data_IF_798453219136
#
_entry.id   IF_798453219136
#
_cell.length_a   1.000
_cell.length_b   1.000
_cell.length_c   1.000
_cell.angle_alpha   90.00
_cell.angle_beta   90.00
_cell.angle_gamma   90.00
#
_symmetry.space_group_name_H-M   'P 1'
#
loop_
_entity.id
_entity.type
_entity.pdbx_description
1 polymer ?
#
# COMPACT_ATOMS: atom_id res chain seq x y z
N UNK A 1 38.03 20.86 5.56
CA UNK A 1 36.76 19.92 4.58
C UNK A 1 37.39 18.87 4.27
N UNK A 2 36.77 17.25 4.58
CA UNK A 2 37.26 16.20 4.29
C UNK A 2 37.07 16.09 2.85
N UNK A 3 37.81 15.71 2.19
CA UNK A 3 37.79 15.16 0.78
C UNK A 3 36.95 13.94 0.04
N UNK A 4 37.56 13.02 1.36
CA UNK A 4 36.88 11.91 1.48
C UNK A 4 35.03 11.52 1.47
N UNK A 5 34.90 12.19 2.60
CA UNK A 5 33.29 12.67 2.84
C UNK A 5 32.55 13.41 1.70
N UNK A 6 33.64 14.32 1.31
CA UNK A 6 32.73 15.18 -0.04
C UNK A 6 32.54 14.32 -1.01
N UNK A 7 33.74 13.50 -1.81
CA UNK A 7 33.47 12.43 -2.26
C UNK A 7 32.57 11.60 -2.62
N UNK A 8 32.70 11.20 -1.02
CA UNK A 8 31.20 9.81 -0.96
C UNK A 8 30.47 10.54 -1.08
N UNK A 9 29.76 11.93 -0.43
CA UNK A 9 28.50 12.10 -0.67
C UNK A 9 28.45 12.73 -1.99
N UNK A 10 29.36 13.05 -3.02
CA UNK A 10 28.88 13.09 -4.35
C UNK A 10 28.15 12.02 -4.68
N UNK A 11 28.91 10.99 -4.70
CA UNK A 11 28.43 9.25 -5.13
C UNK A 11 26.82 9.21 -4.80
N UNK A 12 27.26 9.26 -3.30
CA UNK A 12 25.53 9.05 -3.08
C UNK A 12 24.42 10.39 -3.65
N UNK A 13 24.54 10.91 -3.73
CA UNK A 13 23.62 12.09 -4.81
C UNK A 13 23.86 10.96 -6.38
N UNK A 14 24.92 11.04 -7.13
CA UNK A 14 24.87 10.10 -8.20
C UNK A 14 23.68 8.59 -7.98
N UNK A 15 24.26 8.07 -7.36
CA UNK A 15 23.19 6.81 -6.71
C UNK A 15 20.98 7.54 -6.42
N UNK A 16 21.35 8.32 -5.79
CA UNK A 16 19.90 8.42 -5.48
C UNK A 16 18.97 9.06 -6.64
N UNK A 17 19.82 9.64 -7.38
CA UNK A 17 19.72 10.23 -8.91
C UNK A 17 18.82 9.25 -9.67
N UNK A 18 20.33 8.02 -9.70
CA UNK A 18 20.43 6.89 -10.98
C UNK A 18 19.02 6.12 -10.65
N UNK A 19 18.74 5.90 -8.73
CA UNK A 19 17.67 5.26 -8.51
C UNK A 19 16.08 5.69 -8.61
N UNK A 20 16.13 6.93 -8.49
CA UNK A 20 14.88 7.62 -9.04
C UNK A 20 15.04 7.28 -10.16
N UNK A 21 15.53 7.65 -11.26
CA UNK A 21 15.67 7.37 -13.04
C UNK A 21 14.95 6.23 -13.16
N UNK A 22 15.55 5.14 -12.70
CA UNK A 22 15.44 3.40 -12.48
C UNK A 22 14.27 3.39 -12.24
N UNK A 23 13.48 3.60 -11.04
CA UNK A 23 12.09 3.65 -10.78
C UNK A 23 11.46 3.94 -11.46
N UNK A 24 11.57 5.43 -12.33
CA UNK A 24 10.84 5.52 -13.25
C UNK A 24 10.80 4.79 -14.75
N UNK A 25 11.83 4.28 -15.03
CA UNK A 25 11.81 2.88 -16.13
C UNK A 25 11.20 1.96 -15.69
N UNK A 26 11.59 1.82 -14.23
CA UNK A 26 11.00 0.30 -13.95
C UNK A 26 9.24 0.50 -13.73
N UNK A 27 8.48 1.77 -13.59
CA UNK A 27 7.35 1.70 -13.53
C UNK A 27 6.73 1.93 -15.14
N UNK A 28 7.56 2.29 -15.88
CA UNK A 28 7.44 2.18 -17.55
C UNK A 28 7.42 1.41 -18.22
N UNK A 29 8.37 0.41 -17.42
CA UNK A 29 8.12 -1.06 -17.67
C UNK A 29 7.17 -2.26 -17.11
N UNK A 30 6.55 -1.94 -16.05
CA UNK A 30 5.32 -2.22 -15.17
C UNK A 30 4.13 -1.40 -16.63
N UNK A 31 3.64 -0.43 -16.58
CA UNK A 31 2.82 0.48 -17.06
C UNK A 31 2.30 0.07 -18.51
N UNK A 32 3.29 -0.56 -19.34
CA UNK A 32 3.49 -1.33 -20.95
C UNK A 32 3.60 -2.69 -20.92
N UNK A 33 3.72 -3.16 -20.10
CA UNK A 33 3.65 -4.41 -19.74
C UNK A 33 5.01 -5.60 -20.10
N UNK A 34 5.91 -4.56 -20.37
CA UNK A 34 7.37 -5.03 -20.89
C UNK A 34 7.95 -5.94 -20.34
N UNK A 35 7.95 -5.72 -18.74
CA UNK A 35 8.36 -6.75 -17.69
C UNK A 35 7.97 -8.08 -18.07
N UNK A 36 6.49 -8.07 -18.06
CA UNK A 36 5.67 -9.58 -18.77
C UNK A 36 6.37 -9.91 -19.95
N UNK A 37 6.51 -9.28 -20.96
CA UNK A 37 6.96 -9.48 -22.57
C UNK A 37 8.09 -10.25 -22.42
N UNK A 38 8.43 -10.37 -21.23
CA UNK A 38 10.02 -11.02 -21.10
C UNK A 38 9.99 -11.84 -20.07
N UNK A 39 9.31 -12.28 -19.54
CA UNK A 39 9.26 -13.00 -18.38
C UNK A 39 9.16 -14.11 -18.78
N UNK A 40 9.87 -15.45 -18.41
CA UNK A 40 9.99 -16.69 -19.20
C UNK A 40 10.15 -17.00 -20.32
N UNK A 41 10.81 -15.71 -21.30
CA UNK A 41 11.05 -16.25 -22.81
C UNK A 41 12.72 -16.45 -22.75
N UNK A 42 13.28 -16.18 -21.38
CA UNK A 42 14.49 -16.21 -21.80
C UNK A 42 15.42 -15.22 -22.80
N UNK A 43 16.49 -15.05 -23.47
CA UNK A 43 17.58 -14.24 -23.75
C UNK A 43 16.72 -13.75 -25.10
N UNK A 44 16.06 -12.18 -25.54
CA UNK A 44 15.25 -11.68 -26.46
C UNK A 44 16.31 -10.82 -27.18
N UNK A 45 16.71 -10.98 -28.51
CA UNK A 45 17.36 -9.74 -29.52
C UNK A 45 16.15 -8.22 -29.60
N UNK A 46 16.52 -6.88 -29.14
CA UNK A 46 15.76 -6.10 -29.24
C UNK A 46 14.48 -6.53 -30.11
N UNK A 47 14.81 -6.74 -31.57
CA UNK A 47 13.75 -6.95 -32.00
C UNK A 47 12.80 -8.12 -32.07
N UNK A 48 12.77 -9.33 -30.96
CA UNK A 48 12.41 -9.76 -29.85
C UNK A 48 11.31 -9.23 -29.13
N UNK A 49 12.16 -8.50 -28.63
CA UNK A 49 11.44 -7.55 -27.58
C UNK A 49 10.22 -6.62 -27.60
N UNK A 50 10.69 -5.92 -29.26
CA UNK A 50 9.36 -4.89 -29.38
C UNK A 50 8.57 -5.97 -30.35
N UNK A 51 9.03 -7.05 -31.13
CA UNK A 51 7.64 -8.04 -31.39
C UNK A 51 6.83 -8.29 -30.06
N UNK A 52 7.43 -8.98 -29.24
CA UNK A 52 6.42 -9.50 -28.02
C UNK A 52 5.69 -8.43 -27.25
N UNK A 53 6.18 -7.42 -27.43
CA UNK A 53 5.64 -6.11 -26.45
C UNK A 53 4.48 -5.19 -27.45
N UNK A 54 5.08 -5.44 -28.87
CA UNK A 54 3.91 -3.80 -29.70
C UNK A 54 4.53 -3.05 -29.36
N UNK A 55 5.70 -2.63 -29.08
CA UNK A 55 5.90 -1.33 -28.74
C UNK A 55 6.97 -0.66 -29.71
N UNK A 56 7.08 1.00 -29.64
CA UNK A 56 7.88 1.56 -29.96
C UNK A 56 9.19 1.23 -30.58
N UNK A 57 9.91 1.07 -31.15
CA UNK A 57 11.23 0.05 -31.41
C UNK A 57 12.29 0.91 -30.73
N UNK A 58 12.18 2.20 -30.52
CA UNK A 58 13.16 3.74 -30.25
C UNK A 58 13.07 3.36 -28.68
N UNK A 59 12.10 3.89 -28.00
CA UNK A 59 11.47 3.67 -26.73
C UNK A 59 12.13 2.49 -25.85
N UNK A 60 11.76 1.10 -26.56
CA UNK A 60 11.76 -0.21 -26.11
C UNK A 60 13.66 -0.51 -26.09
N UNK A 61 14.38 -0.25 -27.25
CA UNK A 61 15.81 0.24 -26.70
C UNK A 61 16.07 0.91 -25.65
N UNK A 62 15.95 2.52 -25.53
CA UNK A 62 16.40 3.09 -24.90
C UNK A 62 16.04 2.52 -23.15
N UNK A 63 14.89 1.71 -23.13
CA UNK A 63 14.54 1.02 -21.82
C UNK A 63 15.21 0.24 -21.10
N UNK A 64 15.76 -0.81 -22.32
CA UNK A 64 16.41 -2.23 -22.29
C UNK A 64 17.92 -1.67 -22.12
N UNK A 65 18.38 -0.66 -22.25
CA UNK A 65 19.78 -0.33 -21.91
C UNK A 65 20.03 0.03 -20.94
N UNK A 66 18.98 1.03 -20.37
CA UNK A 66 18.64 1.99 -18.81
C UNK A 66 18.26 0.66 -17.95
N UNK A 67 17.47 -0.28 -18.21
CA UNK A 67 16.86 -1.93 -16.94
C UNK A 67 18.59 -2.38 -17.21
N UNK A 68 19.11 -2.63 -17.91
CA UNK A 68 20.31 -2.90 -18.18
C UNK A 68 21.48 -2.22 -17.29
N UNK A 69 21.80 -0.85 -17.18
CA UNK A 69 22.41 -0.31 -16.28
C UNK A 69 22.05 -0.30 -15.21
N UNK A 70 20.30 -0.25 -14.68
CA UNK A 70 19.86 -0.37 -13.46
C UNK A 70 19.93 -1.86 -13.15
N UNK A 71 20.48 -2.59 -13.24
CA UNK A 71 20.77 -4.62 -13.05
C UNK A 71 19.25 -4.85 -12.75
N UNK A 72 18.35 -4.68 -13.84
CA UNK A 72 17.40 -5.42 -13.83
C UNK A 72 17.29 -6.43 -14.98
N UNK A 73 18.13 -5.96 -15.95
CA UNK A 73 18.01 -7.26 -16.93
C UNK A 73 19.24 -7.79 -17.26
N UNK A 74 19.67 -8.12 -17.34
CA UNK A 74 21.29 -9.19 -17.75
C UNK A 74 21.08 -8.48 -19.51
N UNK A 75 22.36 -8.93 -20.08
CA UNK A 75 22.59 -8.81 -21.54
C UNK A 75 23.79 -9.16 -21.93
N UNK A 76 24.12 -10.14 -22.85
CA UNK A 76 25.05 -10.94 -23.68
C UNK A 76 25.34 -9.68 -24.81
N UNK A 77 26.83 -9.60 -24.51
CA UNK A 77 27.08 -8.35 -25.93
C UNK A 77 27.13 -9.40 -26.99
N UNK A 78 27.39 -10.68 -26.79
CA UNK A 78 28.21 -11.75 -28.07
C UNK A 78 26.70 -11.82 -29.17
N UNK A 79 25.99 -12.51 -28.51
CA UNK A 79 24.54 -12.51 -28.83
C UNK A 79 23.58 -10.92 -29.31
N UNK A 80 23.82 -10.05 -28.69
CA UNK A 80 23.42 -8.34 -28.50
C UNK A 80 21.90 -8.94 -27.94
N UNK A 81 21.51 -9.81 -27.03
CA UNK A 81 20.15 -10.08 -26.17
C UNK A 81 20.34 -9.85 -24.78
N UNK A 82 18.83 -9.58 -24.28
CA UNK A 82 18.39 -8.98 -23.07
C UNK A 82 17.45 -10.06 -22.53
N UNK A 83 18.05 -10.52 -21.32
CA UNK A 83 16.99 -11.18 -20.63
C UNK A 83 16.75 -10.87 -19.13
N UNK A 84 15.21 -11.25 -18.59
CA UNK A 84 14.52 -10.75 -17.50
C UNK A 84 14.89 -12.50 -16.49
N UNK A 85 16.10 -12.37 -15.86
CA UNK A 85 16.14 -13.41 -14.71
C UNK A 85 14.75 -13.94 -14.25
N UNK A 86 14.64 -14.81 -14.06
CA UNK A 86 13.59 -15.71 -13.50
C UNK A 86 13.29 -15.22 -12.21
N UNK A 87 13.91 -14.60 -11.66
CA UNK A 87 13.87 -14.43 -10.24
C UNK A 87 13.39 -13.00 -10.16
N UNK A 88 13.60 -12.05 -10.91
CA UNK A 88 13.25 -10.83 -11.45
C UNK A 88 11.77 -10.85 -12.02
N UNK A 89 11.57 -11.78 -12.76
CA UNK A 89 10.27 -12.10 -13.37
C UNK A 89 9.06 -12.42 -12.62
N UNK A 90 9.66 -13.34 -11.45
CA UNK A 90 8.78 -12.99 -10.10
C UNK A 90 8.24 -12.24 -9.64
N UNK A 91 8.85 -11.30 -9.35
CA UNK A 91 8.77 -10.14 -8.58
C UNK A 91 7.89 -9.23 -9.69
N UNK A 92 8.44 -8.83 -10.80
CA UNK A 92 8.12 -7.84 -11.44
C UNK A 92 7.09 -7.70 -12.55
N UNK A 93 6.70 -9.28 -13.14
CA UNK A 93 5.48 -9.94 -14.07
C UNK A 93 4.81 -10.54 -14.07
N UNK A 94 4.62 -10.97 -11.95
CA UNK A 94 3.73 -11.50 -11.57
C UNK A 94 2.54 -11.09 -11.07
N UNK A 95 1.84 -9.96 -11.67
CA UNK A 95 1.13 -8.83 -10.86
C UNK A 95 -0.19 -9.57 -10.59
N UNK A 96 -0.83 -9.58 -9.39
CA UNK A 96 -1.92 -10.30 -8.91
C UNK A 96 -1.53 -11.57 -8.09
N UNK A 97 0.10 -11.76 -7.80
CA UNK A 97 0.38 -12.75 -6.47
C UNK A 97 0.79 -11.51 -5.44
N UNK A 98 0.86 -12.31 -4.19
CA UNK A 98 1.28 -11.72 -2.77
C UNK A 98 2.70 -11.24 -2.54
N UNK A 99 3.66 -11.65 -4.08
CA UNK A 99 5.07 -11.36 -4.10
C UNK A 99 5.52 -10.30 -5.28
N UNK A 100 4.19 -9.90 -5.67
CA UNK A 100 4.40 -8.97 -6.87
C UNK A 100 4.85 -7.55 -6.53
N UNK A 101 6.01 -7.04 -6.97
CA UNK A 101 6.52 -5.54 -6.68
C UNK A 101 6.60 -4.91 -7.29
N UNK A 102 6.17 -5.07 -8.30
CA UNK A 102 5.75 -3.96 -9.48
C UNK A 102 5.02 -2.82 -9.55
N UNK A 103 3.62 -3.08 -8.29
CA UNK A 103 3.18 -2.01 -7.96
C UNK A 103 3.68 -0.56 -7.13
N UNK A 104 4.93 -0.89 -6.73
CA UNK A 104 5.73 0.20 -6.15
C UNK A 104 6.34 0.83 -7.09
N UNK A 105 6.35 0.91 -7.68
CA UNK A 105 7.69 1.40 -8.82
C UNK A 105 6.21 2.89 -9.19
N UNK A 106 4.81 2.46 -9.70
CA UNK A 106 3.76 2.90 -9.74
C UNK A 106 3.43 4.34 -8.47
N UNK A 107 3.67 4.00 -7.42
CA UNK A 107 4.05 5.06 -6.11
C UNK A 107 4.42 6.46 -6.32
N UNK A 108 6.11 5.94 -6.94
CA UNK A 108 7.20 7.37 -7.03
C UNK A 108 6.34 8.14 -7.90
N UNK A 109 6.25 8.59 -9.30
CA UNK A 109 5.59 9.07 -10.40
C UNK A 109 4.64 10.74 -9.66
N UNK A 110 3.38 9.78 -9.45
CA UNK A 110 2.00 10.60 -8.69
C UNK A 110 2.77 11.67 -7.57
N UNK A 111 3.64 10.40 -6.40
CA UNK A 111 3.92 11.20 -5.36
C UNK A 111 5.03 12.62 -5.64
N UNK A 112 5.97 12.27 -6.63
CA UNK A 112 7.11 13.09 -6.63
C UNK A 112 6.40 14.12 -7.58
N UNK A 113 5.65 14.25 -8.29
CA UNK A 113 4.57 15.57 -8.73
C UNK A 113 4.01 15.88 -7.82
N UNK A 114 3.62 15.81 -6.99
CA UNK A 114 3.30 16.67 -5.73
C UNK A 114 4.73 17.81 -4.85
N UNK A 115 5.92 17.60 -5.34
CA UNK A 115 6.98 18.42 -5.04
C UNK A 115 6.37 20.20 -4.39
N UNK A 116 6.54 20.50 -6.08
CA UNK A 116 5.95 22.09 -5.76
C UNK A 116 4.93 22.11 -4.66
N UNK A 117 3.79 21.73 -4.63
CA UNK A 117 3.02 22.13 -3.91
C UNK A 117 3.61 21.68 -2.08
N UNK A 118 4.11 20.68 -1.88
CA UNK A 118 4.93 20.00 -0.50
C UNK A 118 6.13 21.31 -0.81
N UNK A 119 6.61 22.18 -1.39
CA UNK A 119 7.83 22.71 -1.31
C UNK A 119 6.76 24.63 -0.52
N UNK A 120 5.66 24.12 -0.91
CA UNK A 120 4.61 25.63 -0.18
C UNK A 120 4.37 24.99 1.13
N UNK A 121 3.70 23.94 1.61
CA UNK A 121 3.21 22.94 2.62
C UNK A 121 4.94 23.30 4.20
N UNK A 122 6.00 23.06 3.30
CA UNK A 122 6.77 22.79 4.00
C UNK A 122 7.30 24.84 4.30
N UNK A 123 7.00 25.79 4.12
CA UNK A 123 6.65 27.14 4.24
C UNK A 123 5.83 27.44 5.20
N UNK A 124 4.58 26.96 4.90
CA UNK A 124 3.02 28.06 4.74
C UNK A 124 2.19 27.04 6.12
N UNK A 125 2.99 25.70 6.21
CA UNK A 125 2.01 24.98 6.97
C UNK A 125 0.73 24.34 5.92
N UNK A 126 -0.46 23.48 6.29
CA UNK A 126 -1.40 22.72 5.51
C UNK A 126 -0.62 21.30 4.93
N UNK A 127 -1.63 21.22 3.87
CA UNK A 127 -0.85 19.81 2.93
C UNK A 127 -1.66 20.05 1.88
N UNK A 128 -1.31 18.57 1.10
CA UNK A 128 -2.07 17.91 -0.23
C UNK A 128 -3.26 17.53 0.37
N UNK A 129 -4.73 17.39 0.28
CA UNK A 129 -5.86 16.49 0.01
C UNK A 129 -5.82 15.52 -0.62
N UNK A 130 -6.30 13.94 -0.04
CA UNK A 130 -6.52 13.20 -1.18
C UNK A 130 -6.53 12.85 -2.52
N UNK A 131 -8.01 13.52 -2.66
CA UNK A 131 -8.75 14.33 -3.81
C UNK A 131 -7.74 14.99 -4.86
N UNK A 132 -6.48 15.87 -4.19
CA UNK A 132 -5.83 16.16 -5.37
C UNK A 132 -4.83 15.67 -5.54
N UNK A 133 -4.41 14.32 -5.73
CA UNK A 133 -3.49 13.41 -5.98
C UNK A 133 -4.66 12.86 -6.87
N UNK A 134 -3.40 12.50 -8.24
CA UNK A 134 -3.42 11.76 -9.44
C UNK A 134 -4.29 10.46 -9.19
N UNK A 135 -5.45 10.10 -9.90
CA UNK A 135 -6.21 8.82 -10.07
C UNK A 135 -4.88 7.01 -10.53
N UNK A 136 -3.64 7.70 -10.92
CA UNK A 136 -2.59 6.78 -10.78
C UNK A 136 -1.44 6.24 -9.58
N UNK A 137 -2.05 7.46 -8.53
CA UNK A 137 -1.70 7.43 -6.97
C UNK A 137 -2.60 6.42 -6.63
N UNK A 138 -3.80 6.66 -6.54
CA UNK A 138 -4.41 5.64 -6.16
C UNK A 138 -4.51 4.39 -6.12
N UNK A 139 -4.21 4.06 -8.21
CA UNK A 139 -4.00 2.84 -8.91
C UNK A 139 -2.78 2.14 -8.13
N UNK A 140 -1.66 2.53 -7.97
CA UNK A 140 -0.52 1.97 -7.70
C UNK A 140 -0.54 2.13 -6.05
N UNK A 141 -1.26 2.62 -4.68
CA UNK A 141 -1.86 2.51 -3.61
C UNK A 141 -2.25 0.95 -3.56
N UNK A 142 -3.26 0.85 -4.57
CA UNK A 142 -4.26 -0.39 -5.01
C UNK A 142 -3.47 -1.90 -5.41
N UNK A 143 -3.10 -1.55 -6.45
CA UNK A 143 -1.83 -2.74 -6.60
C UNK A 143 -1.04 -3.13 -5.67
N UNK A 144 0.21 -2.05 -5.22
CA UNK A 144 0.96 -2.61 -4.33
C UNK A 144 0.19 -3.39 -2.93
N UNK A 145 -1.21 -2.93 -2.61
CA UNK A 145 -1.96 -3.90 -1.05
C UNK A 145 -2.19 -5.01 -1.71
N UNK A 146 -3.16 -5.54 -3.05
CA UNK A 146 -3.78 -5.94 -3.77
C UNK A 146 -4.05 -7.38 -3.48
N UNK A 147 -2.01 -7.64 -3.61
CA UNK A 147 -1.86 -9.35 -3.75
C UNK A 147 -1.96 -9.72 -2.23
N UNK A 148 -1.40 -8.67 -1.39
CA UNK A 148 -1.57 -9.12 0.16
C UNK A 148 -3.27 -9.72 0.57
N UNK A 149 -4.07 -8.13 0.85
CA UNK A 149 -5.43 -8.91 0.63
C UNK A 149 -5.88 -10.03 0.17
N UNK A 150 -5.91 -10.08 -0.73
CA UNK A 150 -6.43 -10.98 -1.58
C UNK A 150 -5.71 -12.82 -1.11
N UNK A 151 -4.66 -12.74 -0.74
CA UNK A 151 -4.13 -14.15 -1.09
C UNK A 151 -3.86 -14.23 0.87
N UNK A 152 -3.40 -13.38 1.58
CA UNK A 152 -2.77 -13.77 2.97
C UNK A 152 -4.08 -12.89 4.22
N UNK A 153 -5.08 -11.99 3.97
CA UNK A 153 -5.77 -11.57 4.70
C UNK A 153 -6.54 -12.26 5.20
N UNK A 154 -7.55 -13.37 5.06
CA UNK A 154 -8.23 -14.11 5.66
C UNK A 154 -7.56 -15.68 5.74
N UNK A 155 -6.27 -15.98 5.27
CA UNK A 155 -5.71 -17.26 5.35
C UNK A 155 -4.43 -17.24 6.65
N UNK A 156 -4.35 -16.40 6.34
CA UNK A 156 -3.13 -16.34 7.13
C UNK A 156 -2.64 -14.93 8.19
N UNK A 157 -3.78 -14.00 8.52
CA UNK A 157 -4.15 -12.75 9.39
C UNK A 157 -4.76 -13.05 10.36
N UNK A 158 -6.09 -12.80 9.51
CA UNK A 158 -7.52 -12.73 11.12
C UNK A 158 -7.67 -14.88 11.27
N UNK A 159 -6.69 -15.60 10.70
CA UNK A 159 -6.44 -16.93 11.93
C UNK A 159 -5.96 -16.46 13.14
N UNK A 160 -5.01 -15.79 13.31
CA UNK A 160 -4.73 -15.01 14.23
C UNK A 160 -5.57 -14.97 15.52
N UNK A 161 -6.86 -14.55 15.29
CA UNK A 161 -7.87 -14.24 15.73
C UNK A 161 -8.92 -15.38 15.69
N UNK A 162 -8.68 -16.75 16.17
CA UNK A 162 -8.88 -17.96 16.15
C UNK A 162 -10.83 -17.38 16.87
N UNK A 163 -11.20 -16.86 17.60
CA UNK A 163 -12.75 -16.88 17.72
C UNK A 163 -13.64 -15.88 17.10
N UNK A 164 -12.46 -14.42 16.52
CA UNK A 164 -13.62 -13.63 15.55
C UNK A 164 -13.32 -14.86 14.12
N UNK A 165 -12.47 -15.01 13.50
CA UNK A 165 -12.50 -15.98 12.87
C UNK A 165 -13.67 -17.04 12.52
N UNK A 166 -13.76 -18.02 13.64
CA UNK A 166 -15.10 -18.54 14.26
C UNK A 166 -16.47 -17.92 14.09
N UNK A 167 -16.51 -16.94 14.57
CA UNK A 167 -17.75 -15.78 14.37
C UNK A 167 -18.39 -15.69 13.33
N UNK A 168 -17.02 -15.20 12.08
CA UNK A 168 -16.97 -14.84 10.88
C UNK A 168 -17.27 -16.03 10.11
N UNK A 169 -17.26 -17.40 10.23
CA UNK A 169 -17.31 -18.07 9.58
C UNK A 169 -18.53 -18.97 9.76
N UNK A 170 -19.62 -18.54 11.23
CA UNK A 170 -20.91 -18.80 11.59
C UNK A 170 -21.65 -17.79 10.84
N UNK A 171 -21.52 -16.78 10.60
CA UNK A 171 -22.40 -15.58 9.76
C UNK A 171 -21.91 -14.50 10.74
N UNK A 172 -20.94 -14.02 10.90
CA UNK A 172 -21.01 -12.40 11.81
C UNK A 172 -21.00 -11.33 10.69
N UNK A 173 -20.73 -9.77 11.52
CA UNK A 173 -20.35 -8.68 10.80
C UNK A 173 -18.95 -8.18 10.94
N UNK A 174 -18.76 -7.57 9.46
CA UNK A 174 -17.25 -6.77 9.56
C UNK A 174 -18.01 -5.91 9.01
N UNK A 175 -16.76 -4.48 9.17
CA UNK A 175 -16.89 -3.35 9.36
C UNK A 175 -15.04 -2.88 8.78
N UNK A 176 -15.18 -2.60 7.15
CA UNK A 176 -13.67 -2.04 6.80
C UNK A 176 -13.84 -0.83 6.58
N UNK A 177 -12.43 0.13 7.87
CA UNK A 177 -12.72 1.98 7.72
C UNK A 177 -11.38 2.41 6.87
N UNK A 178 -12.15 2.86 5.69
CA UNK A 178 -11.00 3.15 5.17
C UNK A 178 -10.95 2.22 3.54
N UNK A 179 -11.42 1.40 3.41
CA UNK A 179 -11.51 0.63 2.36
C UNK A 179 -11.17 0.56 0.94
N UNK A 180 -10.56 2.18 0.83
CA UNK A 180 -10.65 2.24 -0.44
C UNK A 180 -11.36 1.54 -2.01
N UNK A 181 -10.59 1.01 -2.41
CA UNK A 181 -11.11 0.04 -3.92
C UNK A 181 -11.44 -1.63 -2.95
N UNK A 182 -11.42 -1.53 -1.69
CA UNK A 182 -12.43 -2.90 -1.08
C UNK A 182 -11.66 -3.81 -1.12
N UNK A 183 -10.86 -4.43 -1.69
CA UNK A 183 -9.95 -5.60 -2.06
C UNK A 183 -9.86 -6.16 -0.65
N UNK A 184 -9.81 -5.47 0.78
CA UNK A 184 -9.55 -6.29 2.28
C UNK A 184 -11.34 -7.00 2.34
N UNK A 185 -12.20 -6.05 2.44
CA UNK A 185 -13.80 -6.22 2.14
C UNK A 185 -14.09 -7.17 1.17
N UNK A 186 -13.05 -7.21 -0.21
CA UNK A 186 -13.89 -8.34 -0.97
C UNK A 186 -12.85 -9.70 -0.55
N UNK A 187 -11.97 -9.68 -0.22
CA UNK A 187 -11.10 -10.99 0.30
C UNK A 187 -12.25 -11.54 1.54
N UNK A 188 -12.40 -10.96 2.56
CA UNK A 188 -13.25 -11.25 3.65
C UNK A 188 -14.28 -11.48 3.27
N UNK A 189 -15.44 -11.04 2.58
CA UNK A 189 -16.44 -11.40 2.07
C UNK A 189 -16.53 -12.76 1.05
N UNK A 190 -15.43 -13.24 0.49
CA UNK A 190 -15.29 -14.48 -0.39
C UNK A 190 -14.67 -15.41 0.68
N UNK A 191 -13.61 -15.34 1.57
CA UNK A 191 -13.13 -15.91 2.59
C UNK A 191 -14.11 -16.31 4.02
N UNK A 192 -15.74 -15.58 4.61
CA UNK A 192 -16.43 -15.56 4.98
C UNK A 192 -17.94 -15.71 4.28
N UNK A 193 -18.77 -16.31 3.11
CA UNK A 193 -19.05 -16.17 2.68
C UNK A 193 -20.97 -16.00 3.93
N UNK A 194 -20.97 -16.44 4.48
CA UNK A 194 -21.99 -16.25 5.68
C UNK A 194 -22.19 -15.27 6.21
N UNK A 195 -21.37 -14.11 6.36
CA UNK A 195 -20.72 -13.13 6.44
C UNK A 195 -21.33 -11.53 5.90
N UNK A 196 -21.68 -10.81 6.58
CA UNK A 196 -22.11 -9.45 5.75
C UNK A 196 -21.02 -8.51 6.22
N UNK A 197 -19.92 -8.02 4.92
CA UNK A 197 -19.32 -7.40 5.60
C UNK A 197 -19.54 -5.97 4.53
N UNK A 198 -18.92 -4.80 5.31
CA UNK A 198 -19.59 -3.58 5.49
C UNK A 198 -18.06 -2.70 5.22
N UNK A 199 -17.63 -1.87 3.48
CA UNK A 199 -16.72 -1.40 3.09
C UNK A 199 -17.02 0.00 3.42
N UNK A 200 -16.67 1.01 3.97
CA UNK A 200 -16.67 2.76 3.89
C UNK A 200 -15.39 3.41 3.67
N UNK A 201 -15.51 4.16 3.13
CA UNK A 201 -14.62 5.22 2.65
C UNK A 201 -15.01 6.17 1.90
N UNK A 202 -14.74 7.72 2.39
CA UNK A 202 -15.78 8.83 1.42
C UNK A 202 -14.76 9.18 0.17
N UNK A 203 -13.86 8.82 -0.11
CA UNK A 203 -13.55 8.51 -1.96
C UNK A 203 -14.83 7.99 -2.22
N UNK A 204 -15.30 8.88 -3.47
CA UNK A 204 -16.77 7.87 -4.49
C UNK A 204 -16.19 7.56 -5.54
N UNK A 205 -14.77 7.50 -5.97
CA UNK A 205 -13.98 6.83 -7.01
C UNK A 205 -13.62 5.79 -6.66
N UNK A 206 -12.86 5.59 -5.33
CA UNK A 206 -12.50 4.57 -4.77
C UNK A 206 -14.03 3.36 -4.95
N UNK A 207 -14.88 4.11 -4.19
CA UNK A 207 -16.27 3.26 -4.11
C UNK A 207 -16.78 2.29 -5.45
N UNK A 208 -17.08 3.58 -6.14
CA UNK A 208 -17.51 2.76 -7.41
C UNK A 208 -16.61 1.86 -7.97
N UNK A 209 -15.29 1.84 -8.04
CA UNK A 209 -14.31 1.10 -8.49
C UNK A 209 -14.72 -0.65 -7.17
N UNK A 210 -14.32 -0.24 -5.91
CA UNK A 210 -15.23 -1.09 -5.20
C UNK A 210 -16.61 -2.41 -5.29
N UNK A 211 -17.39 -1.38 -5.52
CA UNK A 211 -18.49 -2.20 -5.99
C UNK A 211 -18.37 -2.66 -7.87
N UNK A 212 -17.73 -1.97 -8.43
CA UNK A 212 -17.50 -2.70 -9.63
C UNK A 212 -16.90 -3.91 -9.44
N UNK A 213 -15.94 -4.50 -8.43
CA UNK A 213 -14.74 -5.33 -8.22
C UNK A 213 -16.15 -6.41 -7.90
N UNK A 214 -17.13 -6.26 -7.05
CA UNK A 214 -17.52 -7.53 -6.31
C UNK A 214 -18.80 -7.56 -7.19
N UNK A 215 -19.17 -6.89 -8.01
CA UNK A 215 -20.13 -7.15 -9.01
C UNK A 215 -19.03 -7.97 -9.90
N UNK A 216 -18.51 -7.77 -11.01
CA UNK A 216 -17.61 -8.92 -11.08
C UNK A 216 -17.17 -10.57 -10.89
N UNK A 217 -16.62 -9.81 -9.56
CA UNK A 217 -16.57 -11.30 -9.05
C UNK A 217 -18.03 -12.06 -8.34
N UNK A 218 -19.18 -12.06 -8.89
CA UNK A 218 -20.14 -12.02 -8.27
C UNK A 218 -20.51 -12.14 -6.90
N UNK A 219 -20.03 -11.19 -5.75
CA UNK A 219 -20.09 -11.99 -4.81
C UNK A 219 -21.02 -10.82 -4.02
N UNK A 220 -22.15 -11.29 -2.97
CA UNK A 220 -23.32 -10.46 -3.13
C UNK A 220 -23.77 -10.24 -1.50
N UNK A 221 -22.12 -10.71 -0.87
CA UNK A 221 -22.24 -10.46 0.59
C UNK A 221 -21.54 -9.35 1.55
N UNK A 222 -21.30 -8.27 0.42
CA UNK A 222 -20.33 -7.12 0.82
C UNK A 222 -21.20 -6.34 0.23
N UNK A 223 -20.69 -4.83 0.69
CA UNK A 223 -21.51 -3.79 0.40
C UNK A 223 -20.38 -2.18 0.59
N UNK A 224 -20.43 -1.00 -0.37
CA UNK A 224 -19.74 -0.20 -0.28
C UNK A 224 -20.62 0.95 0.07
N UNK A 225 -19.79 2.11 0.98
CA UNK A 225 -20.52 2.78 0.79
C UNK A 225 -19.71 3.77 1.31
N UNK A 226 -20.08 4.96 0.17
CA UNK A 226 -19.08 6.48 0.24
C UNK A 226 -19.68 7.06 1.82
N UNK A 227 -18.89 7.06 3.10
CA UNK A 227 -19.43 8.21 4.06
C UNK A 227 -17.98 8.03 5.00
N UNK A 228 -17.63 9.07 5.46
CA UNK A 228 -17.04 8.66 7.10
C UNK A 228 -17.60 7.92 7.56
N UNK A 229 -16.66 7.45 8.71
CA UNK A 229 -17.55 6.52 9.46
C UNK A 229 -18.52 7.40 10.73
N UNK A 230 -18.49 8.64 11.05
CA UNK A 230 -19.09 9.24 11.78
C UNK A 230 -20.57 9.79 10.68
N UNK A 231 -20.72 9.43 9.80
CA UNK A 231 -22.32 9.61 8.88
C UNK A 231 -22.90 8.54 9.25
N UNK A 232 -22.60 7.33 9.29
CA UNK A 232 -22.86 6.24 9.47
C UNK A 232 -23.80 5.68 10.77
N UNK A 233 -24.82 5.59 10.99
CA UNK A 233 -25.61 5.35 11.81
C UNK A 233 -24.81 4.37 12.86
N UNK A 234 -24.55 4.58 14.06
CA UNK A 234 -23.91 4.06 15.34
C UNK A 234 -24.59 2.39 15.50
N UNK A 235 -24.85 1.50 14.57
CA UNK A 235 -25.20 0.30 15.12
C UNK A 235 -24.37 -0.60 15.61
N UNK A 236 -24.31 -1.25 16.85
CA UNK A 236 -23.67 -1.85 17.62
C UNK A 236 -23.49 -3.54 17.19
N UNK A 237 -22.97 -4.14 16.72
CA UNK A 237 -23.17 -5.40 16.59
C UNK A 237 -21.32 -5.77 15.21
N UNK A 238 -20.14 -5.34 15.05
CA UNK A 238 -19.93 -5.74 14.31
C UNK A 238 -19.02 -6.89 15.08
N UNK A 239 -18.67 -7.89 14.66
CA UNK A 239 -17.26 -8.81 15.50
C UNK A 239 -16.43 -8.66 15.03
N UNK A 240 -15.68 -7.86 13.66
CA UNK A 240 -14.62 -7.81 13.07
C UNK A 240 -14.71 -6.39 12.54
N UNK A 241 -13.72 -5.28 13.12
CA UNK A 241 -13.95 -3.52 12.24
C UNK A 241 -12.34 -3.79 11.97
N UNK A 242 -12.74 -3.76 10.40
CA UNK A 242 -10.58 -3.69 9.92
C UNK A 242 -10.36 -2.39 9.80
N UNK A 243 -9.11 -1.82 9.92
CA UNK A 243 -8.40 -0.80 9.76
C UNK A 243 -7.21 -1.25 9.11
N UNK A 244 -6.46 -0.86 7.67
CA UNK A 244 -5.74 -1.38 6.81
C UNK A 244 -4.80 -0.65 6.28
N UNK A 245 -3.84 -0.42 6.88
CA UNK A 245 -3.13 0.95 6.31
C UNK A 245 -3.35 2.19 6.40
N UNK A 246 -4.28 2.41 7.04
CA UNK A 246 -5.29 4.10 6.68
C UNK A 246 -4.82 4.70 8.31
N UNK A 247 -4.62 4.26 9.36
CA UNK A 247 -5.14 4.88 10.67
C UNK A 247 -4.22 5.84 10.75
N UNK A 248 -2.45 5.47 10.41
CA UNK A 248 -1.67 7.11 10.29
C UNK A 248 -2.00 8.35 8.79
N UNK A 249 -3.44 8.03 8.59
CA UNK A 249 -3.86 8.83 7.52
C UNK A 249 -5.15 9.75 8.04
N UNK A 250 -5.64 9.34 9.04
CA UNK A 250 -6.78 9.84 9.93
C UNK A 250 -6.44 11.57 10.34
N UNK A 251 -7.18 12.43 9.93
CA UNK A 251 -7.02 13.51 10.55
C UNK A 251 -7.61 13.70 11.97
N UNK A 252 -8.37 13.01 12.89
CA UNK A 252 -8.34 12.62 13.95
C UNK A 252 -8.66 10.84 14.43
N UNK A 253 -7.43 10.38 14.56
CA UNK A 253 -7.97 8.61 14.53
C UNK A 253 -8.38 8.49 15.99
N UNK A 254 -8.06 9.43 17.21
CA UNK A 254 -9.06 8.96 18.72
C UNK A 254 -9.96 9.00 18.08
N UNK A 255 -10.75 10.04 17.72
CA UNK A 255 -12.29 10.03 17.17
C UNK A 255 -12.74 9.11 16.46
N UNK A 256 -11.84 8.29 15.29
CA UNK A 256 -12.51 7.65 14.43
C UNK A 256 -12.43 6.25 15.46
N UNK A 257 -11.02 6.05 16.26
CA UNK A 257 -11.41 4.56 17.41
C UNK A 257 -12.29 4.77 18.13
N UNK A 258 -12.69 5.81 18.63
CA UNK A 258 -13.82 6.02 19.44
C UNK A 258 -15.22 5.24 19.18
N UNK A 259 -15.73 5.88 17.73
CA UNK A 259 -16.47 5.15 16.70
C UNK A 259 -16.40 3.97 16.81
N UNK A 260 -15.06 3.42 16.36
CA UNK A 260 -14.90 1.85 16.15
C UNK A 260 -15.45 1.07 17.32
N UNK A 261 -14.58 1.75 18.41
CA UNK A 261 -15.27 1.03 19.46
C UNK A 261 -16.83 0.64 19.93
N UNK A 262 -16.98 1.76 19.83
CA UNK A 262 -18.77 1.75 19.90
C UNK A 262 -19.71 1.31 19.12
N UNK A 263 -18.86 0.78 18.08
CA UNK A 263 -19.81 -0.05 17.05
C UNK A 263 -18.88 -1.64 17.29
N UNK A 264 -18.49 -2.27 17.90
CA UNK A 264 -18.01 -3.56 18.28
C UNK A 264 -18.37 -4.24 18.71
N UNK A 265 -19.11 -5.69 18.43
CA UNK A 265 -20.36 -6.41 19.44
C UNK A 265 -19.24 -7.14 20.86
N UNK A 266 -20.03 -7.49 21.75
CA UNK A 266 -19.62 -7.93 22.53
C UNK A 266 -18.09 -9.03 22.07
N UNK A 267 -17.20 -9.52 22.77
CA UNK A 267 -16.57 -10.09 22.41
C UNK A 267 -15.89 -10.13 20.85
N UNK A 268 -16.45 -8.50 19.94
CA UNK A 268 -15.62 -8.07 18.72
C UNK A 268 -14.69 -7.83 18.93
N UNK A 269 -13.43 -7.66 17.73
CA UNK A 269 -12.19 -7.23 18.11
C UNK A 269 -11.88 -5.97 16.27
N UNK A 270 -11.29 -4.62 16.64
CA UNK A 270 -10.61 -4.16 15.71
C UNK A 270 -8.88 -4.82 15.47
N UNK A 271 -9.07 -5.43 13.86
CA UNK A 271 -7.49 -5.51 13.39
C UNK A 271 -7.15 -4.20 12.51
N UNK A 272 -5.96 -3.80 13.13
CA UNK A 272 -5.50 -3.31 12.20
C UNK A 272 -4.42 -3.43 11.95
N UNK A 273 -3.64 -2.52 10.70
CA UNK A 273 -2.24 -2.78 9.59
C UNK A 273 -1.83 -1.64 9.99
N UNK A 274 -0.61 -1.73 10.10
CA UNK A 274 0.13 -0.18 9.96
C UNK A 274 1.28 -0.64 9.59
N UNK A 275 2.46 0.58 9.42
CA UNK A 275 3.82 0.35 8.91
C UNK A 275 5.26 -0.25 9.66
N UNK A 276 5.80 -1.15 9.57
CA UNK A 276 6.87 -1.40 10.37
C UNK A 276 7.76 -0.87 10.33
N UNK A 277 7.83 0.38 11.04
CA UNK A 277 9.15 1.53 11.81
C UNK A 277 9.08 0.98 13.15
N UNK A 278 10.15 1.33 13.36
CA UNK A 278 10.72 1.99 14.91
C UNK A 278 10.17 2.90 15.56
N UNK A 279 10.15 3.02 16.95
CA UNK A 279 9.49 4.42 17.70
C UNK A 279 10.95 5.65 18.04
N UNK A 280 12.28 4.55 17.40
CA UNK A 280 13.81 5.11 17.47
C UNK A 280 13.78 5.53 15.96
N UNK A 281 14.24 6.73 15.74
CA UNK A 281 15.23 7.10 14.49
C UNK A 281 16.03 6.21 14.01
N UNK A 282 17.43 5.89 15.05
CA UNK A 282 18.44 5.55 14.60
C UNK A 282 17.94 3.85 14.11
N UNK A 283 16.93 3.17 14.31
CA UNK A 283 16.53 1.87 14.00
C UNK A 283 15.78 2.08 12.93
N UNK A 284 15.50 2.80 12.23
CA UNK A 284 14.92 3.08 10.98
C UNK A 284 15.53 3.35 9.70
N UNK A 285 16.78 3.52 10.29
CA UNK A 285 18.21 4.27 8.91
C UNK A 285 18.33 2.92 8.57
N UNK A 286 17.56 3.04 7.21
CA UNK A 286 18.03 1.89 6.61
C UNK A 286 17.21 2.19 5.12
N UNK A 287 17.22 1.42 3.66
CA UNK A 287 16.28 1.69 2.18
C UNK A 287 15.13 2.14 2.83
N UNK A 288 14.61 1.29 3.77
CA UNK A 288 12.91 0.65 3.99
C UNK A 288 12.79 2.01 4.68
N UNK A 289 13.41 2.52 5.78
CA UNK A 289 12.75 3.60 6.61
C UNK A 289 12.87 5.10 5.67
N UNK A 290 13.94 5.25 4.99
CA UNK A 290 14.13 6.08 4.07
C UNK A 290 12.77 6.40 3.34
N UNK A 291 12.35 5.57 2.51
CA UNK A 291 11.48 4.89 1.52
C UNK A 291 10.16 5.37 2.34
N UNK A 292 9.43 4.71 3.52
CA UNK A 292 8.13 4.89 4.19
C UNK A 292 8.26 6.60 4.78
N UNK A 293 9.29 6.98 5.16
CA UNK A 293 9.19 8.78 5.33
C UNK A 293 9.15 9.53 4.22
N UNK A 294 9.97 9.05 2.82
CA UNK A 294 8.99 9.63 1.57
C UNK A 294 7.94 9.76 1.41
N UNK A 295 7.09 8.25 1.45
CA UNK A 295 6.21 8.14 1.44
C UNK A 295 4.73 9.07 2.36
N UNK A 296 5.51 9.23 3.87
CA UNK A 296 5.00 9.79 4.63
C UNK A 296 4.97 11.14 4.43
N UNK A 297 5.91 11.72 4.01
CA UNK A 297 5.67 13.34 3.28
C UNK A 297 5.03 13.53 2.32
N UNK A 298 5.22 12.21 1.13
CA UNK A 298 4.96 13.00 0.15
C UNK A 298 3.27 12.44 -0.27
N UNK A 299 2.44 12.11 0.68
CA UNK A 299 1.45 11.39 0.91
C UNK A 299 0.78 11.46 2.01
N UNK A 300 1.13 10.20 3.54
CA UNK A 300 0.00 10.08 4.84
C UNK A 300 -0.31 11.23 4.92
N UNK A 301 1.12 12.09 5.85
CA UNK A 301 1.19 13.10 6.90
C UNK A 301 0.80 14.30 5.63
N UNK A 302 0.96 14.70 4.69
CA UNK A 302 0.21 15.66 4.26
C UNK A 302 -0.68 15.99 3.84
N UNK A 303 -1.78 14.81 3.23
CA UNK A 303 -3.37 14.37 3.50
C UNK A 303 -4.13 14.92 4.67
N UNK A 304 -3.87 14.34 5.83
CA UNK A 304 -4.03 14.49 7.00
C UNK A 304 -4.04 16.08 7.43
N UNK A 305 -2.78 16.56 7.59
CA UNK A 305 -2.89 18.20 7.76
C UNK A 305 -3.22 18.97 7.05
N UNK A 306 -3.49 18.67 5.65
CA UNK A 306 -4.67 19.43 4.36
C UNK A 306 -6.05 19.79 5.37
N UNK A 307 -6.26 18.91 5.90
CA UNK A 307 -7.68 18.83 6.98
C UNK A 307 -7.28 19.47 7.62
N UNK A 308 -6.30 20.19 8.11
CA UNK A 308 -6.06 20.50 10.01
C UNK A 308 -5.71 19.30 11.23
N UNK A 309 -5.78 18.46 10.22
CA UNK A 309 -5.45 16.76 11.20
C UNK A 309 -4.24 16.80 11.99
N UNK A 310 -3.97 15.56 12.56
CA UNK A 310 -2.93 15.36 13.27
C UNK A 310 -1.39 14.73 12.71
N UNK A 311 -1.20 14.76 11.59
CA UNK A 311 -0.67 14.88 10.57
C UNK A 311 0.26 13.45 11.28
N UNK A 312 -0.40 12.25 11.46
CA UNK A 312 0.61 11.31 12.39
C UNK A 312 1.75 10.87 11.16
N UNK A 313 1.40 10.90 10.07
CA UNK A 313 1.72 10.09 8.56
C UNK A 313 2.32 8.38 9.28
N UNK A 314 2.82 8.04 8.13
CA UNK A 314 3.37 6.85 7.61
C UNK A 314 4.36 6.24 8.77
N UNK A 315 4.95 6.96 9.48
CA UNK A 315 6.02 6.59 10.20
C UNK A 315 6.07 6.61 11.83
N UNK A 316 4.64 6.70 12.31
CA UNK A 316 4.47 7.02 13.46
C UNK A 316 5.04 5.69 14.73
N UNK A 317 5.12 4.74 14.17
CA UNK A 317 5.52 3.81 15.37
C UNK A 317 4.82 3.36 16.07
N UNK A 318 5.27 2.25 16.65
CA UNK A 318 4.08 1.17 17.68
C UNK A 318 3.63 1.75 19.12
N UNK A 319 4.63 2.61 19.66
CA UNK A 319 4.35 3.28 20.93
C UNK A 319 3.40 4.35 20.74
N UNK A 320 3.19 5.20 19.41
CA UNK A 320 2.00 6.19 19.36
C UNK A 320 1.13 5.17 18.82
N UNK A 321 0.97 4.20 18.13
CA UNK A 321 -0.15 3.17 17.45
C UNK A 321 -1.03 2.75 19.27
N UNK A 322 -0.51 2.49 20.15
CA UNK A 322 -0.78 1.88 20.65
C UNK A 322 -1.82 2.78 21.72
N UNK A 323 -1.07 4.20 22.00
CA UNK A 323 -1.02 5.62 22.98
C UNK A 323 -2.56 5.77 22.16
N UNK A 324 -2.60 5.36 20.63
CA UNK A 324 -4.44 6.18 20.02
C UNK A 324 -5.38 5.32 20.45
N UNK A 325 -5.02 3.69 20.94
CA UNK A 325 -5.78 2.85 21.31
C UNK A 325 -6.73 3.04 23.10
N UNK A 326 -5.34 3.26 23.59
CA UNK A 326 -5.69 3.81 24.99
C UNK A 326 -6.37 4.97 25.18
N UNK A 327 -5.88 6.43 24.40
CA UNK A 327 -7.14 7.56 24.26
C UNK A 327 -8.21 6.98 23.67
N UNK A 328 -8.35 6.50 23.15
CA UNK A 328 -9.71 6.01 22.79
C UNK A 328 -10.75 5.02 23.27
N UNK A 329 -10.13 4.28 24.48
CA UNK A 329 -10.70 3.84 26.02
C UNK A 329 -10.66 2.80 25.37
N UNK A 330 -10.03 1.94 24.67
CA UNK A 330 -9.61 0.10 24.31
C UNK A 330 -8.90 -0.28 25.04
N UNK A 331 -9.61 -1.53 25.78
CA UNK A 331 -9.23 -1.99 27.67
C UNK A 331 -7.58 -3.03 26.80
N UNK A 332 -7.77 -3.59 25.56
CA UNK A 332 -6.48 -4.28 25.59
C UNK A 332 -6.05 -4.08 23.70
N UNK A 333 -4.80 -3.79 23.64
CA UNK A 333 -4.44 -4.06 22.52
C UNK A 333 -3.00 -4.67 22.41
N UNK A 334 -2.73 -5.79 21.16
CA UNK A 334 -2.19 -6.56 21.57
C UNK A 334 -1.55 -6.69 19.66
N UNK A 335 -0.27 -6.64 19.54
CA UNK A 335 1.16 -6.74 18.28
C UNK A 335 0.88 -8.64 18.41
N UNK A 336 0.45 -8.84 16.92
CA UNK A 336 0.41 -10.15 16.60
C UNK A 336 1.33 -10.63 15.90
N UNK A 337 1.78 -11.93 16.13
CA UNK A 337 3.08 -12.52 16.17
C UNK A 337 3.09 -12.90 14.19
N UNK A 338 2.50 -11.68 13.10
CA UNK A 338 2.51 -11.79 12.04
C UNK A 338 4.03 -11.45 11.46
N UNK A 339 4.82 -12.36 10.58
CA UNK A 339 5.94 -12.10 9.91
C UNK A 339 5.35 -11.15 8.75
N UNK A 340 6.08 -9.74 8.79
CA UNK A 340 6.16 -8.57 7.33
C UNK A 340 7.29 -7.75 7.58
N UNK A 341 8.00 -8.06 6.73
CA UNK A 341 8.71 -7.29 6.29
C UNK A 341 8.45 -5.90 6.09
N UNK A 342 7.27 -5.16 5.78
CA UNK A 342 6.81 -3.43 5.79
C UNK A 342 5.36 -3.68 6.82
N UNK A 343 4.66 -4.52 7.70
CA UNK A 343 3.84 -4.37 8.37
C UNK A 343 3.78 -5.01 9.40
N UNK A 344 3.02 -4.22 10.40
CA UNK A 344 2.85 -4.47 12.02
C UNK A 344 1.38 -5.18 11.99
N UNK A 345 0.81 -5.90 12.74
CA UNK A 345 -0.47 -6.01 13.36
C UNK A 345 -1.02 -6.01 14.61
N UNK A 346 -2.46 -5.77 14.41
CA UNK A 346 -2.72 -5.20 15.43
C UNK A 346 -4.07 -5.82 16.40
N UNK A 347 -4.52 -7.03 17.07
CA UNK A 347 -5.44 -7.23 17.63
C UNK A 347 -5.93 -6.22 18.99
N UNK A 348 -6.49 -5.35 18.92
CA UNK A 348 -7.43 -4.43 19.56
C UNK A 348 -9.16 -4.88 20.49
N UNK A 349 -9.19 -4.35 21.50
CA UNK A 349 -10.33 -5.21 21.92
C UNK A 349 -11.31 -3.90 23.11
N UNK A 350 -12.19 -3.36 23.03
CA UNK A 350 -12.94 -2.72 23.93
C UNK A 350 -12.86 -2.48 25.27
#
# INVERSE_FOLDING_TARGET
>A
MDRQKMLTMADRVYRDVAGAMATGLAHLGVATGLFRAMGGKGPLTLDGVVEASGLDRRYVEEWLAGMVCAGYLDYDAAGATYALPDEHAFLLASDGTDHYMGGMFGMAPPLLAQAPRLVRAFREGGGVPFGDFAPECREAIDVMNRGNYEKRLVDYWLVQLPEVAAKLAAGGRVLDVGCGHGHAALAMAKGFPASEIVGVDPDASSIAEAQAAARAAGVGNVRYVQAFLGDIPAAPGFDLITICDSLHDLPDPVAVLREVRARLAPGGALFVIELKVSDRLEENVSPIGAMFYGFSVFHCMTQSLAHGGAGLGACMGPAKTRALFEQAGFARAEQLPIKSPTNLFYAVYP
#
